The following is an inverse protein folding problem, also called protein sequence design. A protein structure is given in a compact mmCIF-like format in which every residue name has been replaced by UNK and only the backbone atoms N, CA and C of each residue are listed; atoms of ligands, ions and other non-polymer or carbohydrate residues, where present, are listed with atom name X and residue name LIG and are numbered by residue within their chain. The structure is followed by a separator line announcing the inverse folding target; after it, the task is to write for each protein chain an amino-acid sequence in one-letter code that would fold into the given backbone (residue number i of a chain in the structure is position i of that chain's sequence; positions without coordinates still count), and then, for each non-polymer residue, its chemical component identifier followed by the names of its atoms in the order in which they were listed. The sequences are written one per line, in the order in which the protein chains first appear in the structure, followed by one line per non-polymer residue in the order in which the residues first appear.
data_IF_595012769191
#
_entry.id   IF_595012769191
#
_cell.length_a   1.000
_cell.length_b   1.000
_cell.length_c   1.000
_cell.angle_alpha   90.00
_cell.angle_beta   90.00
_cell.angle_gamma   90.00
#
_symmetry.space_group_name_H-M   'P 1'
#
loop_
_entity.id
_entity.type
_entity.pdbx_description
1 polymer ?
#
# COMPACT_ATOMS: atom_id res chain seq x y z
N UNK A 1 -0.71 -7.40 -3.17
CA UNK A 1 -1.81 -6.32 -2.54
C UNK A 1 -1.35 -4.84 -3.07
N UNK A 2 -1.92 -3.90 -3.42
CA UNK A 2 -2.13 -2.80 -3.81
C UNK A 2 -2.71 -1.42 -2.95
N UNK A 3 -1.96 -0.80 -2.29
CA UNK A 3 -2.52 0.57 -1.08
C UNK A 3 -2.24 1.81 -2.55
N UNK A 4 -4.09 2.45 -2.57
CA UNK A 4 -3.87 3.39 -3.84
C UNK A 4 -4.15 4.62 -2.87
N UNK A 5 -3.19 5.77 -2.91
CA UNK A 5 -2.73 7.48 -2.23
C UNK A 5 -3.25 8.08 -3.34
N UNK A 6 -4.02 9.42 -3.19
CA UNK A 6 -4.58 9.97 -3.88
C UNK A 6 -4.34 11.77 -3.32
N UNK A 7 -3.44 12.78 -3.82
CA UNK A 7 -3.26 14.23 -3.62
C UNK A 7 -3.58 14.88 -4.37
N UNK A 8 -3.97 16.20 -4.11
CA UNK A 8 -4.27 17.57 -4.91
C UNK A 8 -3.05 18.49 -4.06
N UNK A 9 -3.02 17.96 -3.24
CA UNK A 9 -1.89 19.05 -2.23
C UNK A 9 0.02 18.62 -2.72
N UNK A 10 0.39 19.72 -2.65
CA UNK A 10 1.96 19.33 -2.71
C UNK A 10 3.10 18.70 -1.99
N UNK A 11 2.43 17.91 -1.02
CA UNK A 11 2.81 17.28 -0.47
C UNK A 11 3.36 15.68 -0.88
N UNK A 12 4.45 15.28 -0.35
CA UNK A 12 4.72 14.28 -0.93
C UNK A 12 4.10 12.90 -0.78
N UNK A 13 3.53 11.92 -1.73
CA UNK A 13 2.67 11.05 -1.23
C UNK A 13 2.68 9.98 -0.65
N UNK A 14 4.08 9.47 -0.47
CA UNK A 14 4.83 8.58 -0.28
C UNK A 14 5.04 9.10 1.35
N UNK A 15 5.00 10.21 1.67
CA UNK A 15 5.61 10.45 3.38
C UNK A 15 4.15 9.83 4.24
N UNK A 16 2.68 9.60 3.66
CA UNK A 16 1.73 9.57 4.04
C UNK A 16 1.10 7.91 4.47
N UNK A 17 2.17 7.29 3.44
CA UNK A 17 2.52 5.81 4.37
C UNK A 17 3.41 5.97 5.62
N UNK A 18 2.50 5.96 6.72
CA UNK A 18 2.93 5.54 8.13
C UNK A 18 3.40 4.21 8.45
N UNK A 19 3.97 3.70 9.07
CA UNK A 19 4.07 2.58 10.24
C UNK A 19 2.52 2.12 10.43
N UNK A 20 1.67 2.80 10.75
CA UNK A 20 0.64 2.43 11.67
C UNK A 20 -0.68 2.00 10.66
N UNK A 21 -0.22 2.56 8.96
CA UNK A 21 -0.90 2.31 7.62
C UNK A 21 -0.63 0.85 7.49
N UNK A 22 0.73 0.50 7.22
CA UNK A 22 1.15 -0.66 6.66
C UNK A 22 0.67 -1.72 7.77
N UNK A 23 1.11 -1.85 9.54
CA UNK A 23 0.32 -2.44 10.07
C UNK A 23 -1.11 -2.69 9.97
N UNK A 24 -1.91 -1.97 9.46
CA UNK A 24 -3.31 -2.67 8.76
C UNK A 24 -3.31 -3.24 7.90
N UNK A 25 -2.67 -2.63 6.62
CA UNK A 25 -2.74 -3.17 5.71
C UNK A 25 -1.79 -4.71 5.98
N UNK A 26 -1.01 -4.74 6.57
CA UNK A 26 -0.79 -6.30 7.30
C UNK A 26 -1.78 -7.50 7.68
N UNK A 27 -2.29 -6.63 8.37
CA UNK A 27 -3.54 -7.69 8.86
C UNK A 27 -5.05 -7.76 8.36
N UNK A 28 -4.89 -6.95 7.36
CA UNK A 28 -5.83 -7.17 6.11
C UNK A 28 -5.58 -8.57 5.46
N UNK A 29 -4.33 -8.40 4.90
CA UNK A 29 -3.80 -9.15 3.93
C UNK A 29 -3.68 -10.64 5.02
N UNK A 30 -3.15 -10.88 6.02
CA UNK A 30 -2.99 -12.39 7.04
C UNK A 30 -4.71 -12.46 7.41
N UNK A 31 -5.59 -11.54 7.82
CA UNK A 31 -7.09 -12.22 7.55
C UNK A 31 -7.53 -12.49 6.61
N UNK A 32 -7.66 -11.78 5.42
CA UNK A 32 -7.46 -12.70 3.66
C UNK A 32 -7.03 -13.71 3.85
N UNK A 33 -5.79 -14.06 3.66
CA UNK A 33 -4.88 -15.52 3.68
C UNK A 33 -5.99 -16.43 4.13
N UNK A 34 -5.48 -16.06 5.68
CA UNK A 34 -6.19 -17.49 6.62
C UNK A 34 -7.89 -17.38 6.11
N UNK A 35 -8.94 -16.66 5.79
CA UNK A 35 -9.82 -16.73 4.96
C UNK A 35 -9.88 -17.28 4.09
N UNK A 36 -9.34 -17.30 2.93
CA UNK A 36 -9.21 -17.95 1.88
C UNK A 36 -8.00 -19.34 1.60
N UNK A 37 -7.46 -19.63 2.85
CA UNK A 37 -6.32 -20.66 2.73
C UNK A 37 -5.48 -20.28 1.62
N UNK A 38 -5.16 -19.25 1.71
CA UNK A 38 -3.66 -18.81 0.42
C UNK A 38 -2.41 -18.51 1.60
N UNK A 39 -1.24 -19.54 1.24
CA UNK A 39 0.11 -19.60 2.11
C UNK A 39 1.23 -19.24 0.69
N UNK A 40 0.72 -18.59 -0.02
CA UNK A 40 1.39 -18.18 -1.08
C UNK A 40 2.51 -16.37 -0.37
N UNK A 41 3.30 -16.61 -1.15
CA UNK A 41 4.58 -15.24 -0.79
C UNK A 41 3.33 -14.05 -1.35
N UNK A 42 3.39 -12.44 -0.77
CA UNK A 42 2.83 -11.10 -1.48
C UNK A 42 4.00 -10.12 -1.20
N UNK A 43 3.28 -9.24 -2.01
CA UNK A 43 4.01 -8.18 -1.78
C UNK A 43 3.12 -7.00 -1.94
N UNK A 44 3.53 -6.13 -1.34
CA UNK A 44 2.49 -4.53 -0.87
C UNK A 44 3.35 -4.07 -1.96
N UNK A 45 2.47 -2.88 -2.83
CA UNK A 45 2.82 -2.47 -3.91
C UNK A 45 2.09 -1.00 -3.56
N UNK A 46 2.35 0.47 -3.98
CA UNK A 46 1.63 1.50 -3.78
C UNK A 46 1.45 2.34 -4.92
N UNK A 47 0.45 3.17 -5.58
CA UNK A 47 0.07 3.89 -6.39
C UNK A 47 -0.19 5.42 -6.25
N UNK A 48 0.24 6.17 -6.31
CA UNK A 48 0.40 7.64 -5.94
C UNK A 48 0.01 8.47 -6.74
N UNK A 49 -1.22 8.75 -6.84
CA UNK A 49 -1.61 9.73 -7.84
C UNK A 49 -1.33 11.12 -7.37
N UNK A 50 -1.25 12.14 -8.05
CA UNK A 50 -0.76 13.63 -7.76
C UNK A 50 -0.78 14.28 -9.07
N UNK A 51 -1.55 15.20 -9.30
CA UNK A 51 -1.79 16.28 -10.46
C UNK A 51 -1.51 15.86 -11.89
N UNK A 52 -2.64 14.77 -11.89
CA UNK A 52 -2.19 13.80 -13.40
C UNK A 52 -1.48 12.85 -13.09
N UNK A 53 -0.01 12.94 -12.73
CA UNK A 53 1.03 11.89 -12.29
C UNK A 53 0.33 10.71 -11.63
N UNK A 54 0.99 9.06 -12.18
CA UNK A 54 0.76 7.90 -11.48
C UNK A 54 1.97 8.26 -11.07
N UNK A 55 2.60 7.88 -9.84
CA UNK A 55 3.63 6.91 -9.30
C UNK A 55 3.30 5.45 -8.93
N UNK A 56 3.91 4.61 -9.60
CA UNK A 56 4.22 2.88 -9.14
C UNK A 56 5.40 2.90 -8.34
N UNK A 57 4.97 2.64 -6.94
CA UNK A 57 5.95 1.99 -5.76
C UNK A 57 5.59 0.84 -5.57
N UNK A 58 6.99 -0.08 -5.94
CA UNK A 58 7.00 -1.62 -5.67
C UNK A 58 7.42 -2.33 -4.87
N UNK A 59 6.61 -3.13 -3.94
CA UNK A 59 7.88 -3.46 -2.65
C UNK A 59 7.65 -2.88 -1.85
N UNK A 60 6.96 -1.95 -1.31
CA UNK A 60 6.94 -0.98 -0.20
C UNK A 60 7.41 -2.06 1.08
N UNK A 61 8.18 -2.01 1.62
CA UNK A 61 8.89 -2.19 2.62
C UNK A 61 9.19 -1.08 3.95
N UNK A 62 9.30 -1.25 5.48
CA UNK A 62 10.18 0.01 6.24
C UNK A 62 11.44 -1.05 6.46
#
# INVERSE_FOLDING_TARGET
FIEVKFTQNDYEVSERLDRKKLEKILKTIEFYHLKNGISSDFQIDLICIKNDVIQFCENISF
#
